data_IF_717667164559
#
_entry.id   IF_717667164559
#
_cell.length_a   1.000
_cell.length_b   1.000
_cell.length_c   1.000
_cell.angle_alpha   90.00
_cell.angle_beta   90.00
_cell.angle_gamma   90.00
#
_symmetry.space_group_name_H-M   'P 1'
#
loop_
_entity.id
_entity.type
_entity.pdbx_description
1 polymer ?
#
# COMPACT_ATOMS: atom_id res chain seq x y z
N UNK A 1 -22.57 -53.24 -35.75
CA UNK A 1 -20.89 -52.67 -35.80
C UNK A 1 -20.59 -52.31 -34.38
N UNK A 2 -20.16 -53.31 -33.41
CA UNK A 2 -19.96 -52.91 -32.10
C UNK A 2 -17.76 -51.95 -31.58
N UNK A 3 -17.57 -51.63 -31.31
CA UNK A 3 -16.60 -51.59 -30.29
C UNK A 3 -16.66 -50.52 -28.65
N UNK A 4 -16.89 -51.82 -27.76
CA UNK A 4 -16.18 -52.69 -27.11
C UNK A 4 -15.01 -51.51 -26.22
N UNK A 5 -15.59 -51.26 -24.99
CA UNK A 5 -14.75 -51.84 -23.90
C UNK A 5 -13.54 -51.28 -23.20
N UNK A 6 -14.15 -50.38 -21.83
CA UNK A 6 -13.21 -50.19 -21.08
C UNK A 6 -14.01 -49.74 -19.06
N UNK A 7 -14.56 -50.65 -18.60
CA UNK A 7 -14.58 -50.05 -17.27
C UNK A 7 -13.07 -51.17 -16.96
N UNK A 8 -12.90 -51.53 -15.49
CA UNK A 8 -12.77 -49.84 -14.27
C UNK A 8 -11.57 -50.18 -13.71
N UNK A 9 -10.92 -49.53 -12.75
CA UNK A 9 -10.32 -49.89 -11.43
C UNK A 9 -11.24 -49.50 -10.14
N UNK A 10 -11.61 -49.79 -9.85
CA UNK A 10 -12.44 -49.86 -8.61
C UNK A 10 -10.99 -49.73 -7.44
N UNK A 11 -11.11 -48.45 -6.76
CA UNK A 11 -10.67 -49.04 -5.10
C UNK A 11 -11.69 -48.57 -4.28
N UNK A 12 -12.68 -49.59 -4.21
CA UNK A 12 -13.45 -49.47 -3.30
C UNK A 12 -12.67 -49.42 -1.73
N UNK A 13 -13.41 -48.12 -1.27
CA UNK A 13 -13.30 -48.14 -0.13
C UNK A 13 -14.26 -47.31 0.68
N UNK A 14 -15.39 -47.12 1.01
CA UNK A 14 -16.12 -48.23 2.10
C UNK A 14 -17.53 -47.32 3.05
N UNK A 15 -18.15 -47.90 2.98
CA UNK A 15 -19.51 -46.87 3.84
C UNK A 15 -19.45 -46.22 4.84
N UNK A 16 -19.89 -45.53 5.06
CA UNK A 16 -20.22 -44.95 6.45
C UNK A 16 -21.06 -43.37 6.03
N UNK A 17 -22.78 -43.54 6.39
CA UNK A 17 -23.36 -42.51 5.99
C UNK A 17 -23.09 -41.98 7.67
N UNK A 18 -22.89 -40.90 8.19
CA UNK A 18 -23.34 -40.37 9.53
C UNK A 18 -22.48 -38.71 9.28
N UNK A 19 -23.46 -37.74 10.12
CA UNK A 19 -23.16 -36.48 10.30
C UNK A 19 -22.86 -35.18 9.93
N UNK A 20 -24.02 -34.25 9.31
CA UNK A 20 -23.95 -32.72 9.26
C UNK A 20 -22.98 -32.30 9.89
N UNK A 21 -22.18 -31.60 10.02
CA UNK A 21 -20.97 -30.48 10.42
C UNK A 21 -19.66 -30.75 10.27
N UNK A 22 -19.20 -29.91 9.73
CA UNK A 22 -18.22 -28.77 10.09
C UNK A 22 -17.42 -28.42 8.74
N UNK A 23 -17.74 -27.13 7.92
CA UNK A 23 -16.65 -26.37 7.84
C UNK A 23 -15.62 -26.32 7.95
N UNK A 24 -15.13 -27.05 8.00
CA UNK A 24 -12.96 -27.27 8.10
C UNK A 24 -12.26 -26.04 7.38
N UNK A 25 -12.97 -24.57 7.97
CA UNK A 25 -11.68 -23.65 7.57
C UNK A 25 -10.55 -23.56 8.70
N UNK A 26 -9.72 -24.68 7.87
CA UNK A 26 -8.35 -24.33 8.55
C UNK A 26 -8.20 -22.72 7.96
N UNK A 27 -7.94 -22.05 9.18
CA UNK A 27 -7.39 -20.70 9.11
C UNK A 27 -6.34 -21.06 9.98
N UNK A 28 -5.29 -21.55 9.25
CA UNK A 28 -4.05 -20.89 9.42
C UNK A 28 -3.70 -19.48 9.86
N UNK A 29 -3.94 -19.42 11.14
CA UNK A 29 -3.33 -18.70 12.19
C UNK A 29 -1.50 -18.15 11.66
N UNK A 30 -1.39 -18.30 10.44
CA UNK A 30 -0.63 -17.40 10.26
C UNK A 30 -0.41 -16.14 10.93
N UNK A 31 0.68 -16.49 11.90
CA UNK A 31 0.93 -14.94 12.21
C UNK A 31 1.36 -13.89 12.01
N UNK A 32 0.71 -12.61 11.57
CA UNK A 32 0.40 -11.96 10.89
C UNK A 32 1.88 -11.59 11.21
N UNK A 33 2.87 -10.58 10.31
CA UNK A 33 4.06 -10.44 10.64
C UNK A 33 4.02 -8.49 11.34
N UNK A 34 4.45 -8.03 12.63
CA UNK A 34 3.71 -7.16 13.28
C UNK A 34 4.73 -6.35 12.43
N UNK A 35 4.35 -5.50 12.02
CA UNK A 35 5.54 -4.02 11.58
C UNK A 35 5.31 -3.01 12.46
N UNK A 36 6.71 -2.52 12.44
CA UNK A 36 7.02 -1.62 13.69
C UNK A 36 6.85 -0.14 13.14
N UNK A 37 6.38 0.80 14.23
CA UNK A 37 6.13 2.16 14.01
C UNK A 37 7.05 2.69 12.81
N UNK A 38 8.29 2.28 13.14
CA UNK A 38 9.40 2.60 12.31
C UNK A 38 9.17 2.47 10.52
N UNK A 39 8.74 0.75 11.05
CA UNK A 39 8.77 0.56 9.33
C UNK A 39 7.11 1.19 8.60
N UNK A 40 6.55 0.79 9.17
CA UNK A 40 5.45 2.27 8.69
C UNK A 40 5.28 3.79 8.19
N UNK A 41 6.27 4.31 9.35
CA UNK A 41 6.66 5.80 8.93
C UNK A 41 7.18 5.54 7.46
N UNK A 42 8.37 4.66 7.67
CA UNK A 42 9.02 4.27 6.43
C UNK A 42 8.24 3.80 4.78
N UNK A 43 7.13 3.22 5.21
CA UNK A 43 6.29 2.93 3.95
C UNK A 43 5.67 3.71 4.03
N UNK A 44 4.63 4.69 4.93
CA UNK A 44 4.05 6.16 4.64
C UNK A 44 5.16 7.26 3.84
N UNK A 45 6.04 7.17 3.91
CA UNK A 45 7.20 8.15 3.06
C UNK A 45 7.57 7.75 1.68
N UNK A 46 8.18 6.28 1.38
CA UNK A 46 8.61 5.44 0.63
C UNK A 46 7.28 5.54 -0.50
N UNK A 47 5.99 5.19 -0.11
CA UNK A 47 4.57 5.52 -0.91
C UNK A 47 4.70 6.60 -1.71
N UNK A 48 4.72 7.95 -1.21
CA UNK A 48 4.76 9.29 -1.68
C UNK A 48 6.18 9.27 -2.81
N UNK A 49 7.22 8.70 -2.53
CA UNK A 49 8.25 8.44 -3.86
C UNK A 49 8.50 7.89 -4.50
N UNK A 50 7.22 6.95 -4.26
CA UNK A 50 6.79 5.87 -5.28
C UNK A 50 6.13 5.88 -6.03
N UNK A 51 4.96 6.81 -6.03
CA UNK A 51 4.37 7.39 -6.70
C UNK A 51 4.54 8.71 -7.80
N UNK A 52 5.88 9.59 -7.06
CA UNK A 52 5.84 10.77 -7.95
C UNK A 52 7.37 9.91 -8.69
N UNK A 53 8.06 9.08 -8.43
CA UNK A 53 8.69 8.44 -9.33
C UNK A 53 8.22 7.67 -10.71
N UNK A 54 6.62 7.11 -10.39
CA UNK A 54 6.12 6.25 -11.43
C UNK A 54 5.35 7.46 -12.18
N UNK A 55 5.07 8.33 -11.44
CA UNK A 55 4.06 9.45 -12.38
C UNK A 55 5.76 9.98 -13.59
N UNK A 56 6.57 9.99 -13.18
CA UNK A 56 7.68 10.90 -14.17
C UNK A 56 8.19 9.90 -15.03
N UNK A 57 8.18 8.48 -14.65
CA UNK A 57 8.13 7.27 -15.57
C UNK A 57 7.44 7.12 -16.50
N UNK A 58 6.02 6.93 -16.22
CA UNK A 58 5.03 6.59 -16.71
C UNK A 58 5.38 7.64 -17.75
N UNK A 59 4.75 8.76 -17.65
CA UNK A 59 5.05 10.08 -18.57
C UNK A 59 6.20 9.64 -19.55
N UNK A 60 7.42 9.44 -19.24
CA UNK A 60 8.48 9.06 -20.22
C UNK A 60 8.72 7.77 -21.17
N UNK A 61 8.04 6.90 -20.18
CA UNK A 61 7.82 5.68 -21.15
C UNK A 61 6.21 5.74 -22.31
N UNK A 62 5.40 6.67 -22.27
CA UNK A 62 4.53 6.84 -22.84
C UNK A 62 5.27 7.63 -24.06
N UNK A 63 5.83 8.80 -23.71
CA UNK A 63 6.38 9.25 -25.37
C UNK A 63 7.47 9.04 -25.78
N UNK A 64 8.07 8.08 -25.15
CA UNK A 64 9.05 7.71 -25.69
C UNK A 64 8.60 6.64 -27.19
N UNK A 65 10.08 6.74 -27.80
CA UNK A 65 9.68 5.63 -29.44
C UNK A 65 9.96 4.35 -28.44
N UNK A 66 8.89 3.14 -29.44
CA UNK A 66 8.91 1.80 -29.39
C UNK A 66 10.43 0.89 -28.75
N UNK A 67 11.22 1.47 -29.28
CA UNK A 67 12.87 1.04 -28.98
C UNK A 67 13.67 1.39 -28.29
N UNK A 68 12.81 2.98 -27.22
CA UNK A 68 13.56 3.36 -25.94
C UNK A 68 12.59 2.87 -25.16
N UNK A 69 11.49 2.13 -25.04
CA UNK A 69 10.56 1.89 -24.29
C UNK A 69 10.98 0.99 -22.86
N UNK A 70 11.46 -0.26 -23.55
CA UNK A 70 12.38 -1.55 -22.81
C UNK A 70 13.37 -0.73 -21.59
N UNK A 71 14.18 -0.14 -22.59
CA UNK A 71 15.77 0.35 -21.39
C UNK A 71 15.07 1.47 -20.57
N UNK A 72 13.72 2.31 -20.95
CA UNK A 72 13.45 3.12 -20.07
C UNK A 72 12.45 2.49 -18.68
N UNK A 73 12.06 1.66 -18.71
CA UNK A 73 11.19 0.43 -17.94
C UNK A 73 12.17 -0.08 -16.75
N UNK A 74 13.20 -0.73 -17.52
CA UNK A 74 14.13 -0.96 -16.28
C UNK A 74 14.95 0.15 -15.64
N UNK A 75 15.17 1.50 -16.36
CA UNK A 75 15.22 2.59 -15.46
C UNK A 75 14.35 3.38 -14.28
N UNK A 76 13.04 2.94 -14.58
CA UNK A 76 11.85 2.91 -13.65
C UNK A 76 11.85 2.28 -12.47
N UNK A 77 12.03 0.56 -13.09
CA UNK A 77 11.94 -0.32 -11.84
C UNK A 77 13.49 0.19 -10.90
N UNK A 78 14.05 -0.05 -11.67
CA UNK A 78 15.75 0.78 -10.69
C UNK A 78 15.41 2.01 -9.59
N UNK A 79 14.88 2.94 -10.40
CA UNK A 79 14.18 3.92 -9.95
C UNK A 79 13.21 3.65 -8.28
N UNK A 80 12.01 2.65 -8.55
CA UNK A 80 11.39 2.37 -7.98
C UNK A 80 11.46 1.54 -6.65
N UNK A 81 12.46 0.75 -7.19
CA UNK A 81 13.61 0.22 -5.81
C UNK A 81 14.57 1.46 -5.29
N UNK A 82 14.97 2.39 -5.73
CA UNK A 82 15.77 3.55 -5.16
C UNK A 82 14.88 4.13 -3.86
N UNK A 83 13.33 3.89 -4.69
CA UNK A 83 12.54 5.45 -3.76
C UNK A 83 12.11 4.60 -2.40
N UNK A 84 11.99 3.05 -2.19
CA UNK A 84 11.54 2.41 -1.07
C UNK A 84 12.85 2.32 -0.76
N UNK A 85 14.27 1.85 -1.32
CA UNK A 85 15.80 1.42 0.17
C UNK A 85 16.24 3.09 0.39
N UNK A 86 15.70 4.32 -0.08
CA UNK A 86 16.03 5.52 0.12
C UNK A 86 15.78 5.58 2.22
N UNK A 87 14.36 4.98 1.98
CA UNK A 87 13.77 5.11 3.36
C UNK A 87 14.48 3.99 4.21
N UNK A 88 15.37 3.32 4.53
CA UNK A 88 15.79 2.19 4.59
C UNK A 88 14.80 0.49 5.07
N UNK A 89 14.13 0.75 3.61
CA UNK A 89 13.22 -0.24 3.59
C UNK A 89 13.78 -1.51 2.44
N UNK A 90 13.50 -2.52 2.21
CA UNK A 90 13.76 -3.51 1.19
C UNK A 90 12.33 -3.57 0.64
N UNK A 91 12.62 -3.85 -0.83
CA UNK A 91 11.26 -4.21 -1.56
C UNK A 91 10.53 -5.27 -1.08
N UNK A 92 11.08 -5.94 -0.66
CA UNK A 92 10.33 -7.02 0.01
C UNK A 92 9.45 -7.07 1.39
N UNK A 93 9.90 -5.94 2.11
CA UNK A 93 9.13 -5.40 3.01
C UNK A 93 7.95 -4.75 2.47
N UNK A 94 8.92 -3.72 1.80
CA UNK A 94 7.39 -3.02 1.32
C UNK A 94 6.55 -3.35 0.59
N UNK A 95 6.78 -4.34 -0.29
CA UNK A 95 5.70 -5.07 -0.87
C UNK A 95 4.67 -5.82 -0.28
N UNK A 96 5.53 -6.39 0.88
CA UNK A 96 4.69 -7.29 2.18
C UNK A 96 3.32 -6.51 2.67
N UNK A 97 4.06 -5.38 3.38
CA UNK A 97 3.17 -4.26 3.97
C UNK A 97 2.01 -3.88 3.02
N UNK A 98 2.26 -3.39 1.58
CA UNK A 98 1.41 -2.97 0.56
C UNK A 98 0.49 -4.55 0.78
N UNK A 99 1.12 -5.82 0.52
CA UNK A 99 0.21 -6.59 0.49
C UNK A 99 -0.77 -7.13 1.21
N UNK A 100 -0.58 -6.68 2.41
CA UNK A 100 -1.03 -6.81 3.81
C UNK A 100 -1.98 -5.98 4.35
N UNK A 101 -1.83 -4.54 3.95
CA UNK A 101 -3.04 -3.42 4.32
C UNK A 101 -4.09 -4.08 3.13
N UNK A 102 -3.72 -4.43 2.30
CA UNK A 102 -5.19 -4.64 1.56
C UNK A 102 -6.20 -5.39 2.01
N UNK A 103 -6.01 -6.24 3.08
CA UNK A 103 -6.86 -7.40 3.56
C UNK A 103 -6.50 -6.93 4.72
N UNK A 104 -5.62 -6.32 5.58
CA UNK A 104 -5.79 -5.88 7.06
C UNK A 104 -6.18 -4.25 7.42
N UNK A 105 -7.49 -4.15 7.97
CA UNK A 105 -7.89 -2.79 7.73
C UNK A 105 -7.46 -1.95 9.11
N UNK A 106 -6.66 -2.97 10.43
CA UNK A 106 -5.89 -2.36 11.23
C UNK A 106 -4.31 -1.97 10.81
N UNK A 107 -3.63 -2.58 10.07
CA UNK A 107 -2.32 -2.06 9.53
C UNK A 107 -2.64 -0.89 8.43
N UNK A 108 -3.86 -0.94 8.05
CA UNK A 108 -4.12 0.24 6.82
C UNK A 108 -4.35 1.59 7.67
N UNK A 109 -5.17 1.30 8.89
CA UNK A 109 -5.56 2.43 10.25
C UNK A 109 -3.78 3.29 10.61
N UNK A 110 -3.35 1.95 10.63
CA UNK A 110 -1.83 2.51 11.42
C UNK A 110 -0.77 2.98 10.59
N UNK A 111 -0.49 2.92 9.06
CA UNK A 111 -0.44 3.57 8.21
C UNK A 111 -0.44 4.54 7.64
N UNK A 112 -1.76 4.78 7.31
CA UNK A 112 -2.51 6.50 7.40
C UNK A 112 -2.01 7.22 8.66
N UNK A 113 -2.20 7.03 10.10
CA UNK A 113 -1.76 7.29 11.05
C UNK A 113 -0.25 8.27 10.62
N UNK A 114 0.63 7.79 9.96
CA UNK A 114 1.36 7.84 9.52
C UNK A 114 1.72 9.10 8.17
N UNK A 115 0.92 8.62 7.46
CA UNK A 115 0.84 9.49 5.80
C UNK A 115 -0.39 10.64 6.19
N UNK A 116 -0.90 11.09 7.38
CA UNK A 116 -1.72 12.02 7.92
C UNK A 116 -0.61 13.48 7.54
N UNK A 117 -0.66 14.86 6.79
CA UNK A 117 0.07 15.45 6.57
C UNK A 117 -0.21 15.96 8.20
N UNK A 118 1.22 16.75 7.88
CA UNK A 118 1.53 17.64 9.44
C UNK A 118 0.59 18.98 9.32
N UNK A 119 -1.25 18.32 9.94
CA UNK A 119 -1.99 19.13 10.08
C UNK A 119 -2.59 18.38 11.51
N UNK A 120 -2.43 17.81 12.48
CA UNK A 120 -2.16 17.10 13.79
C UNK A 120 -1.02 18.40 14.93
N UNK A 121 0.00 18.87 13.91
CA UNK A 121 1.21 19.69 14.64
C UNK A 121 1.25 20.89 14.08
N UNK A 122 0.08 21.57 13.55
CA UNK A 122 0.21 22.82 13.15
C UNK A 122 -0.37 23.62 14.13
N UNK A 123 0.53 24.28 15.40
CA UNK A 123 0.71 25.52 16.54
C UNK A 123 -0.79 25.76 15.49
N UNK A 124 -1.63 25.68 16.83
CA UNK A 124 -2.76 26.68 16.22
C UNK A 124 -2.63 28.22 15.55
N UNK A 125 -2.47 28.94 14.50
CA UNK A 125 -1.95 30.15 13.75
C UNK A 125 -2.64 30.74 15.17
N UNK A 126 -2.80 32.23 15.71
CA UNK A 126 -2.96 32.75 16.67
C UNK A 126 -4.31 33.47 15.52
N UNK A 127 -5.76 33.20 16.20
CA UNK A 127 -6.40 34.05 15.94
C UNK A 127 -5.82 35.62 15.58
N UNK A 128 -5.41 36.39 14.61
CA UNK A 128 -5.59 37.42 14.76
C UNK A 128 -6.94 38.24 14.95
N UNK A 129 -7.33 37.83 16.41
CA UNK A 129 -8.41 39.03 17.06
C UNK A 129 -6.89 40.35 17.41
N UNK A 130 -7.10 41.18 16.61
CA UNK A 130 -6.55 42.75 17.12
C UNK A 130 -7.97 43.54 15.87
N UNK A 131 -8.61 43.58 15.96
CA UNK A 131 -9.09 44.93 17.25
C UNK A 131 -8.91 46.42 16.49
N UNK A 132 -10.57 46.80 15.91
CA UNK A 132 -10.93 47.81 15.85
C UNK A 132 -9.92 48.92 16.39
N UNK A 133 -9.43 49.60 16.03
CA UNK A 133 -8.47 50.59 15.98
C UNK A 133 -9.24 51.84 15.60
N UNK A 134 -10.57 52.10 16.20
CA UNK A 134 -11.07 53.67 16.02
C UNK A 134 -9.86 54.46 16.55
N UNK A 135 -10.35 56.03 16.14
CA UNK A 135 -9.87 57.19 17.20
C UNK A 135 -8.13 56.92 16.58
N UNK A 136 -7.37 58.18 16.61
CA UNK A 136 -8.02 59.86 17.00
C UNK A 136 -7.17 60.54 16.07
N UNK A 137 -7.43 61.94 15.66
CA UNK A 137 -7.78 62.62 14.52
C UNK A 137 -5.52 63.59 15.12
N UNK A 138 -4.99 64.17 14.14
CA UNK A 138 -4.34 65.27 13.81
C UNK A 138 -4.12 65.80 12.36
N UNK A 139 -5.32 67.22 11.88
CA UNK A 139 -4.57 68.52 12.67
C UNK A 139 -3.05 69.57 11.42
N UNK A 140 -3.67 69.93 10.26
CA UNK A 140 -2.91 71.13 10.31
C UNK A 140 -1.67 71.05 9.68
N UNK A 141 -1.40 71.66 8.89
CA UNK A 141 0.15 72.35 7.85
C UNK A 141 -0.01 73.24 6.21
#
# INVERSE_FOLDING_TARGET
MPASVAHPRQCAIGLALVSLIACHSVSAQTEEPSYSDAQLKAFAAAQADVVAATDVWDERIDNAPADRREPLSVKEERALVKAVTDHGLTPTTYNAIATQAQDNPTLTRRIQHHMAPRAADAPSAPATDNEQGADDGTTGG
#
